data_IF_073834234264
#
_entry.id   IF_073834234264
#
_cell.length_a   1.000
_cell.length_b   1.000
_cell.length_c   1.000
_cell.angle_alpha   90.00
_cell.angle_beta   90.00
_cell.angle_gamma   90.00
#
_symmetry.space_group_name_H-M   'P 1'
#
loop_
_entity.id
_entity.type
_entity.pdbx_description
1 polymer ?
#
# COMPACT_ATOMS: atom_id res chain seq x y z
N UNK A 1 -41.70 30.63 -22.60
CA UNK A 1 -40.27 29.28 -21.71
C UNK A 1 -39.23 29.88 -22.62
N UNK A 2 -38.39 30.89 -21.77
CA UNK A 2 -37.45 31.46 -22.13
C UNK A 2 -36.40 30.48 -23.07
N UNK A 3 -35.05 30.63 -24.15
CA UNK A 3 -34.12 29.39 -24.53
C UNK A 3 -33.11 29.61 -23.46
N UNK A 4 -32.94 31.17 -22.80
CA UNK A 4 -31.87 31.35 -21.92
C UNK A 4 -32.18 30.80 -20.74
N UNK A 5 -33.57 30.47 -20.41
CA UNK A 5 -33.56 29.44 -18.76
C UNK A 5 -33.24 28.29 -19.08
N UNK A 6 -33.77 27.04 -20.13
CA UNK A 6 -33.08 25.98 -20.67
C UNK A 6 -31.75 25.85 -20.66
N UNK A 7 -30.80 27.01 -20.97
CA UNK A 7 -29.55 26.60 -20.93
C UNK A 7 -28.52 27.14 -19.86
N UNK A 8 -29.40 28.15 -18.77
CA UNK A 8 -28.49 27.99 -17.66
C UNK A 8 -29.20 26.49 -16.71
N UNK A 9 -30.09 25.54 -16.95
CA UNK A 9 -30.36 24.44 -16.21
C UNK A 9 -29.41 23.64 -16.87
N UNK A 10 -29.23 23.70 -18.06
CA UNK A 10 -27.81 22.82 -18.88
C UNK A 10 -26.71 22.34 -17.94
N UNK A 11 -26.01 24.29 -17.76
CA UNK A 11 -24.97 24.36 -17.14
C UNK A 11 -24.82 23.71 -16.14
N UNK A 12 -25.66 23.90 -14.98
CA UNK A 12 -25.71 23.55 -13.59
C UNK A 12 -25.59 22.23 -13.59
N UNK A 13 -26.49 21.43 -14.78
CA UNK A 13 -26.58 20.02 -14.39
C UNK A 13 -25.45 19.10 -15.27
N UNK A 14 -24.61 19.88 -15.74
CA UNK A 14 -23.28 19.12 -16.23
C UNK A 14 -21.55 19.40 -15.20
N UNK A 15 -22.08 20.76 -14.15
CA UNK A 15 -20.72 21.08 -13.30
C UNK A 15 -21.05 19.84 -12.74
N UNK A 16 -22.37 19.51 -11.75
CA UNK A 16 -22.66 18.64 -10.31
C UNK A 16 -21.80 17.13 -10.99
N UNK A 17 -21.92 16.63 -12.76
CA UNK A 17 -21.19 15.33 -12.53
C UNK A 17 -19.23 15.63 -12.60
N UNK A 18 -18.63 16.57 -12.93
CA UNK A 18 -17.35 16.96 -12.98
C UNK A 18 -16.76 16.81 -11.42
N UNK A 19 -17.81 16.96 -10.53
CA UNK A 19 -16.91 16.99 -9.07
C UNK A 19 -17.21 15.48 -8.38
N UNK A 20 -17.84 14.89 -8.74
CA UNK A 20 -17.89 13.49 -8.56
C UNK A 20 -16.78 12.14 -9.13
N UNK A 21 -15.72 12.75 -9.86
CA UNK A 21 -14.94 11.66 -10.13
C UNK A 21 -13.84 12.21 -9.65
N UNK A 22 -13.65 13.27 -8.47
CA UNK A 22 -12.14 13.32 -8.24
C UNK A 22 -12.11 12.70 -6.58
N UNK A 23 -13.01 12.16 -6.52
CA UNK A 23 -13.01 10.98 -5.16
C UNK A 23 -12.52 9.40 -4.92
N UNK A 24 -11.87 9.53 -6.46
CA UNK A 24 -11.59 7.90 -6.73
C UNK A 24 -10.03 7.91 -7.53
N UNK A 25 -9.57 9.36 -7.49
CA UNK A 25 -8.30 8.89 -8.53
C UNK A 25 -7.16 9.67 -7.34
N UNK A 26 -7.05 9.38 -6.41
CA UNK A 26 -5.71 9.92 -5.34
C UNK A 26 -5.14 8.54 -5.16
N UNK A 27 -5.21 7.80 -5.39
CA UNK A 27 -3.96 6.35 -4.85
C UNK A 27 -2.71 6.54 -5.84
N UNK A 28 -1.73 7.03 -5.32
CA UNK A 28 -0.28 6.82 -5.73
C UNK A 28 -0.08 5.35 -6.20
N UNK A 29 -1.02 4.23 -6.15
CA UNK A 29 -0.79 3.01 -6.76
C UNK A 29 -1.54 2.51 -7.77
N UNK A 30 -1.33 1.52 -8.83
CA UNK A 30 -2.40 1.03 -10.08
C UNK A 30 -1.22 0.04 -9.46
N UNK A 31 -2.88 -1.19 -9.21
CA UNK A 31 -2.73 -2.59 -9.24
C UNK A 31 -1.91 -3.34 -10.81
N UNK A 32 -1.57 -4.23 -10.48
CA UNK A 32 -0.26 -4.86 -11.86
C UNK A 32 -1.68 -6.34 -11.66
N UNK A 33 -1.79 -5.97 -12.87
CA UNK A 33 -2.08 -7.15 -13.60
C UNK A 33 -1.83 -8.45 -13.22
N UNK A 34 -1.96 -9.51 -12.62
CA UNK A 34 -1.17 -11.15 -12.74
C UNK A 34 -2.09 -11.72 -13.42
N UNK A 35 -1.36 -12.90 -14.37
CA UNK A 35 -1.84 -13.50 -14.68
C UNK A 35 -3.34 -14.09 -14.35
N UNK A 36 -4.17 -14.23 -14.94
CA UNK A 36 -5.62 -14.71 -15.09
C UNK A 36 -5.84 -16.14 -14.16
N UNK A 37 -4.50 -16.98 -13.75
CA UNK A 37 -4.25 -18.26 -13.45
C UNK A 37 -3.87 -17.90 -11.75
N UNK A 38 -3.25 -16.92 -11.37
CA UNK A 38 -2.44 -16.51 -10.06
C UNK A 38 -3.72 -15.82 -9.70
N UNK A 39 -4.55 -16.15 -9.00
CA UNK A 39 -5.39 -15.33 -7.73
C UNK A 39 -4.50 -15.32 -6.74
N UNK A 40 -4.34 -14.20 -6.13
CA UNK A 40 -3.43 -13.75 -5.13
C UNK A 40 -4.17 -14.22 -3.92
N UNK A 41 -3.51 -15.02 -3.07
CA UNK A 41 -4.29 -15.33 -2.06
C UNK A 41 -4.37 -13.99 -1.38
N UNK A 42 -6.01 -13.86 -0.64
CA UNK A 42 -6.02 -12.80 0.68
C UNK A 42 -4.70 -11.80 1.42
N UNK A 43 -3.19 -12.79 1.02
CA UNK A 43 -2.53 -12.41 1.93
C UNK A 43 -1.39 -11.34 1.47
N UNK A 44 -1.09 -11.61 0.47
CA UNK A 44 -0.22 -10.60 -0.53
C UNK A 44 -1.47 -9.50 -1.87
N UNK A 45 -0.80 -8.82 -2.12
CA UNK A 45 -1.61 -7.81 -3.12
C UNK A 45 -0.30 -7.43 -3.85
N UNK A 46 0.31 -6.92 -4.85
CA UNK A 46 1.03 -6.52 -5.90
C UNK A 46 0.78 -5.35 -7.09
N UNK A 47 1.32 -4.12 -6.35
CA UNK A 47 1.02 -2.94 -7.10
C UNK A 47 2.36 -2.33 -7.83
N UNK A 48 1.76 -1.39 -8.33
CA UNK A 48 3.06 -0.54 -9.23
C UNK A 48 2.79 0.96 -8.09
N UNK A 49 4.20 1.93 -7.64
CA UNK A 49 3.78 2.81 -7.13
C UNK A 49 4.62 4.01 -8.51
N UNK A 50 3.32 4.98 -8.48
CA UNK A 50 4.25 6.70 -8.77
C UNK A 50 4.95 7.39 -7.42
N UNK A 51 6.41 6.54 -7.99
CA UNK A 51 7.62 6.82 -6.35
C UNK A 51 7.71 8.54 -6.86
N UNK A 52 7.66 8.95 -7.97
CA UNK A 52 8.01 10.46 -8.61
C UNK A 52 7.15 11.37 -7.45
N UNK A 53 5.88 10.99 -7.77
CA UNK A 53 4.83 11.64 -6.94
C UNK A 53 5.05 11.34 -5.60
N UNK A 54 5.05 10.08 -4.92
CA UNK A 54 5.27 10.15 -3.35
C UNK A 54 6.54 10.59 -3.09
N UNK A 55 7.68 10.77 -3.93
CA UNK A 55 8.82 11.43 -2.73
C UNK A 55 8.61 13.08 -3.02
N UNK A 56 7.97 13.13 -4.36
CA UNK A 56 7.67 14.94 -4.49
C UNK A 56 6.75 15.43 -2.92
N UNK A 57 5.85 14.58 -2.66
CA UNK A 57 4.92 14.63 -1.43
C UNK A 57 5.58 14.40 -0.22
N UNK A 58 6.02 13.90 0.09
CA UNK A 58 6.97 13.40 1.42
C UNK A 58 7.84 14.14 1.14
N UNK A 59 8.38 15.04 0.37
CA UNK A 59 9.73 15.60 1.01
C UNK A 59 9.58 16.79 1.76
N UNK A 60 8.30 17.40 0.99
CA UNK A 60 7.87 18.62 1.44
C UNK A 60 6.93 18.57 2.80
N UNK A 61 6.31 17.69 2.71
CA UNK A 61 5.00 17.28 3.74
C UNK A 61 5.83 17.12 4.96
N UNK A 62 4.91 17.92 6.18
CA UNK A 62 4.68 17.89 7.62
C UNK A 62 3.71 17.22 7.57
N UNK A 63 3.00 16.95 7.69
CA UNK A 63 1.56 15.94 7.25
C UNK A 63 1.06 15.79 5.89
N UNK A 64 0.67 14.49 6.07
CA UNK A 64 0.09 14.41 4.67
C UNK A 64 -0.53 12.85 4.84
N UNK A 65 -2.21 12.50 4.20
CA UNK A 65 -2.84 11.69 4.51
C UNK A 65 -2.75 10.87 3.13
N UNK A 66 -2.09 9.29 3.76
CA UNK A 66 -1.28 8.47 2.52
C UNK A 66 -2.51 7.11 2.61
N UNK A 67 -2.81 7.17 1.33
CA UNK A 67 -3.63 5.91 1.33
C UNK A 67 -2.47 4.79 0.52
N UNK A 68 -2.45 3.65 1.65
CA UNK A 68 -1.56 2.84 1.47
C UNK A 68 -2.45 1.10 0.90
N UNK A 69 -2.07 0.57 0.35
CA UNK A 69 -2.73 -1.37 -0.24
C UNK A 69 -2.36 -2.01 1.32
N UNK A 70 -3.82 -2.85 1.74
CA UNK A 70 -4.01 -3.91 2.14
C UNK A 70 -3.63 -5.30 1.63
N UNK A 71 -3.04 -6.10 2.26
CA UNK A 71 -2.93 -7.22 1.26
C UNK A 71 -4.21 -8.36 0.62
N UNK A 72 -5.39 -7.54 1.26
CA UNK A 72 -6.14 -7.99 0.17
C UNK A 72 -6.50 -7.54 -0.88
N UNK A 73 -6.08 -6.54 -0.91
CA UNK A 73 -6.99 -5.69 -2.39
C UNK A 73 -7.39 -4.38 -1.89
N UNK A 74 -7.71 -4.27 -1.01
CA UNK A 74 -8.36 -3.17 -0.46
C UNK A 74 -7.51 -1.88 0.24
N UNK A 75 -7.32 -0.97 0.48
CA UNK A 75 -6.58 0.26 0.60
C UNK A 75 -7.32 1.22 1.84
N UNK A 76 -5.97 1.67 2.86
CA UNK A 76 -5.93 2.28 3.57
C UNK A 76 -6.01 3.87 3.61
N UNK A 77 -6.33 4.72 5.00
CA UNK A 77 -5.60 6.02 4.97
C UNK A 77 -5.08 6.14 6.37
N UNK A 78 -3.62 6.31 6.29
CA UNK A 78 -2.96 7.04 7.15
C UNK A 78 -2.41 8.47 7.15
N UNK A 79 -2.50 8.90 8.25
CA UNK A 79 -2.25 10.12 8.42
C UNK A 79 -0.72 10.20 8.86
N UNK A 80 0.51 10.44 7.99
CA UNK A 80 2.22 10.58 7.67
C UNK A 80 2.82 12.38 8.18
N UNK A 81 3.14 11.96 9.68
CA UNK A 81 4.15 12.75 10.27
C UNK A 81 5.59 12.32 10.33
N UNK A 82 5.84 13.38 10.16
CA UNK A 82 7.44 13.26 9.82
C UNK A 82 8.22 12.70 11.47
N UNK A 83 9.45 11.93 11.22
CA UNK A 83 9.68 11.84 13.03
C UNK A 83 11.32 11.99 12.56
N UNK A 84 11.89 12.64 13.90
CA UNK A 84 13.37 12.78 13.68
C UNK A 84 13.78 11.49 14.09
N UNK A 85 14.05 10.70 13.46
CA UNK A 85 14.92 9.10 13.44
C UNK A 85 16.64 9.53 13.38
N UNK A 86 16.73 10.52 12.61
CA UNK A 86 17.86 10.92 12.30
C UNK A 86 18.87 12.21 13.55
N UNK A 87 20.10 12.05 13.06
CA UNK A 87 20.47 12.95 13.71
C UNK A 87 20.66 14.42 12.86
N UNK A 88 20.97 15.82 13.35
CA UNK A 88 20.36 16.64 12.38
C UNK A 88 21.39 17.06 11.10
N UNK A 89 22.75 16.55 11.26
CA UNK A 89 24.14 16.65 10.69
C UNK A 89 23.68 15.74 9.23
N UNK A 90 23.52 14.28 9.89
CA UNK A 90 22.94 12.96 8.87
C UNK A 90 22.01 13.33 7.92
N UNK A 91 20.56 13.95 8.59
CA UNK A 91 19.72 14.64 7.77
C UNK A 91 20.48 15.34 6.54
N UNK A 92 21.23 16.56 6.93
CA UNK A 92 21.41 17.60 6.24
C UNK A 92 22.77 16.94 4.97
N UNK A 93 22.87 15.34 5.83
CA UNK A 93 23.57 14.92 4.54
C UNK A 93 22.97 14.08 3.21
N UNK A 94 22.05 13.62 4.09
CA UNK A 94 20.90 12.53 3.62
C UNK A 94 19.81 13.02 3.47
N UNK A 95 19.36 14.39 2.49
CA UNK A 95 18.22 15.07 3.06
C UNK A 95 16.61 13.90 2.20
N UNK A 96 16.97 12.84 1.15
CA UNK A 96 16.18 12.32 0.12
C UNK A 96 16.17 11.13 1.32
N UNK A 97 16.03 10.77 2.62
CA UNK A 97 16.00 9.55 3.66
C UNK A 97 14.73 10.43 4.46
N UNK A 98 13.92 9.76 4.61
CA UNK A 98 12.64 10.39 5.68
C UNK A 98 12.23 9.54 6.02
N UNK A 99 12.35 9.42 7.58
CA UNK A 99 11.24 8.66 8.38
C UNK A 99 9.80 9.22 8.93
N UNK A 100 8.85 8.39 8.78
CA UNK A 100 7.60 9.01 9.28
C UNK A 100 6.79 7.89 9.97
N UNK A 101 6.36 8.60 11.25
CA UNK A 101 5.15 7.82 11.77
C UNK A 101 3.66 8.32 11.25
N UNK A 102 2.71 7.02 11.86
CA UNK A 102 1.56 6.71 10.99
C UNK A 102 0.62 6.63 11.70
N UNK A 103 -0.50 7.13 11.82
CA UNK A 103 -2.00 7.10 12.62
C UNK A 103 -2.71 6.53 11.18
N UNK A 104 -3.48 5.56 11.32
CA UNK A 104 -4.49 5.26 10.44
C UNK A 104 -5.69 6.12 10.53
N UNK A 105 -6.43 6.83 10.09
CA UNK A 105 -7.71 7.96 9.75
C UNK A 105 -8.80 7.53 10.34
N UNK A 106 -9.10 7.85 11.65
CA UNK A 106 -10.34 7.04 12.16
C UNK A 106 -10.37 5.58 13.49
N UNK A 107 -8.83 4.98 13.15
CA UNK A 107 -8.39 3.76 14.00
C UNK A 107 -7.17 4.27 14.74
N UNK A 108 -6.96 4.90 15.68
CA UNK A 108 -5.71 5.43 16.36
C UNK A 108 -4.63 4.39 16.94
N UNK A 109 -5.62 3.03 16.97
CA UNK A 109 -4.76 1.86 17.78
C UNK A 109 -3.79 0.73 16.28
N UNK A 110 -4.03 1.61 15.16
CA UNK A 110 -3.25 1.43 13.83
C UNK A 110 -2.75 2.28 13.75
N UNK A 111 -1.27 1.87 13.95
CA UNK A 111 0.32 2.71 13.82
C UNK A 111 0.80 1.67 12.79
N UNK A 112 1.86 3.04 12.18
CA UNK A 112 3.42 2.65 11.22
C UNK A 112 4.25 3.60 11.55
N UNK A 113 5.24 3.11 11.16
CA UNK A 113 6.50 3.52 10.92
C UNK A 113 6.56 3.59 8.85
N UNK A 114 7.31 4.80 8.30
CA UNK A 114 7.10 4.62 6.80
C UNK A 114 8.89 4.89 6.55
N UNK A 115 8.90 4.62 5.63
CA UNK A 115 10.54 5.28 4.75
C UNK A 115 10.64 5.31 3.73
N UNK A 116 11.02 6.68 3.08
CA UNK A 116 11.09 7.15 2.03
C UNK A 116 12.90 7.06 1.90
N UNK A 117 13.22 6.52 0.74
CA UNK A 117 15.04 6.34 0.57
C UNK A 117 15.24 6.41 -1.26
N UNK A 118 16.43 6.76 -1.27
CA UNK A 118 16.36 6.15 -3.06
C UNK A 118 15.97 4.67 -3.57
N UNK A 119 15.93 4.25 -1.88
CA UNK A 119 15.91 2.49 -2.77
C UNK A 119 13.98 2.18 -2.81
N UNK A 120 13.49 3.29 -2.74
CA UNK A 120 11.65 2.91 -2.73
C UNK A 120 11.18 3.81 -1.50
N UNK A 121 9.74 3.24 -1.36
CA UNK A 121 8.92 4.03 0.13
C UNK A 121 8.89 2.61 1.04
N UNK A 122 9.06 2.60 1.98
CA UNK A 122 8.89 1.21 2.90
C UNK A 122 7.71 2.08 4.05
N UNK A 123 7.10 0.51 4.35
CA UNK A 123 5.94 0.81 5.60
C UNK A 123 5.91 -0.55 6.37
N UNK A 124 5.65 -0.38 7.36
CA UNK A 124 5.17 -1.04 8.74
C UNK A 124 4.38 -0.81 9.19
N UNK A 125 3.00 -1.28 9.48
CA UNK A 125 1.82 -0.79 10.14
C UNK A 125 1.01 -2.03 10.25
N UNK A 126 0.40 -1.42 11.63
CA UNK A 126 -1.02 -2.61 12.30
C UNK A 126 -1.93 -1.78 11.45
N UNK A 127 -2.88 -3.33 10.82
CA UNK A 127 -4.28 -2.72 10.72
C UNK A 127 -5.26 -3.88 10.94
N UNK A 128 -5.85 -3.73 11.75
CA UNK A 128 -7.37 -4.64 12.69
C UNK A 128 -6.29 -5.74 13.36
N UNK A 129 -5.31 -5.39 14.52
CA UNK A 129 -4.43 -6.55 15.03
C UNK A 129 -2.96 -7.01 14.25
N UNK A 130 -2.96 -7.15 12.88
CA UNK A 130 -2.15 -7.52 11.78
C UNK A 130 -1.01 -6.57 11.48
N UNK A 131 0.36 -6.77 11.76
CA UNK A 131 1.19 -6.25 10.46
C UNK A 131 1.20 -6.73 9.27
N UNK A 132 0.93 -5.20 8.73
CA UNK A 132 1.39 -5.47 7.28
C UNK A 132 2.94 -4.62 6.74
N UNK A 133 3.08 -5.22 5.75
CA UNK A 133 4.95 -4.33 5.28
C UNK A 133 4.23 -3.99 3.60
N UNK A 134 4.73 -2.92 3.20
CA UNK A 134 4.70 -2.44 1.73
C UNK A 134 6.29 -2.73 1.59
N UNK A 135 6.78 -3.08 0.61
CA UNK A 135 8.23 -3.23 0.37
C UNK A 135 8.72 -3.21 -1.41
N UNK A 136 9.09 -2.53 -1.71
CA UNK A 136 9.60 -2.52 -3.14
C UNK A 136 10.03 -4.02 -3.54
N UNK A 137 9.98 -4.38 -5.14
CA UNK A 137 10.36 -5.48 -5.44
C UNK A 137 11.77 -5.15 -6.57
N UNK A 138 11.92 -6.58 -7.00
CA UNK A 138 13.02 -6.34 -8.11
C UNK A 138 12.69 -5.48 -9.16
N UNK A 139 11.42 -5.46 -9.86
CA UNK A 139 11.28 -4.83 -10.46
C UNK A 139 10.75 -3.38 -10.41
N UNK A 140 11.14 -2.24 -11.70
CA UNK A 140 11.06 -1.08 -10.96
C UNK A 140 9.79 -0.56 -10.75
N UNK A 141 9.44 0.17 -9.57
CA UNK A 141 8.45 0.93 -8.94
C UNK A 141 6.95 -0.47 -8.75
N UNK A 142 7.70 -1.47 -8.81
CA UNK A 142 6.77 -2.67 -8.32
C UNK A 142 6.92 -2.65 -6.63
N UNK A 143 5.47 -2.87 -5.71
CA UNK A 143 5.35 -3.26 -4.79
C UNK A 143 4.94 -4.59 -4.32
N UNK A 144 5.06 -5.06 -2.95
CA UNK A 144 4.08 -5.87 -2.74
C UNK A 144 4.01 -5.37 -0.84
N UNK A 145 2.31 -5.72 -1.19
CA UNK A 145 1.50 -5.47 0.38
C UNK A 145 1.41 -6.74 0.90
N UNK A 146 1.64 -6.89 2.29
CA UNK A 146 1.63 -8.76 2.80
C UNK A 146 1.73 -8.42 4.36
N UNK A 147 0.93 -9.81 4.65
CA UNK A 147 1.41 -9.52 6.06
C UNK A 147 2.52 -10.53 6.44
N UNK A 148 2.67 -10.62 7.91
CA UNK A 148 4.36 -10.84 8.48
C UNK A 148 3.66 -12.27 8.97
N UNK A 149 3.66 -13.08 7.91
CA UNK A 149 3.21 -14.60 8.23
C UNK A 149 4.81 -15.29 8.75
N UNK A 150 4.64 -15.62 10.32
CA UNK A 150 5.20 -16.27 10.70
C UNK A 150 5.49 -18.08 10.38
N UNK A 151 6.27 -18.05 9.61
CA UNK A 151 6.39 -19.19 8.87
C UNK A 151 6.74 -20.15 10.06
N UNK A 152 5.78 -20.53 10.68
CA UNK A 152 6.01 -22.11 11.46
C UNK A 152 6.34 -22.83 10.00
N UNK A 153 7.74 -23.89 10.13
CA UNK A 153 8.24 -24.29 9.48
C UNK A 153 7.56 -25.60 9.75
N UNK A 154 6.32 -25.88 9.40
CA UNK A 154 5.48 -27.56 8.91
C UNK A 154 6.03 -28.25 7.56
N UNK A 155 7.90 -27.79 7.58
CA UNK A 155 8.27 -28.98 6.33
C UNK A 155 8.99 -30.19 6.84
N UNK A 156 7.97 -31.19 7.33
CA UNK A 156 8.40 -32.33 7.74
C UNK A 156 7.94 -33.11 8.00
N UNK A 157 6.67 -33.23 8.01
CA UNK A 157 5.12 -34.10 8.57
C UNK A 157 4.81 -34.56 7.61
N UNK A 158 4.52 -34.46 6.93
CA UNK A 158 3.39 -34.46 5.40
C UNK A 158 4.48 -35.79 4.60
N UNK A 159 5.70 -35.45 4.08
CA UNK A 159 6.47 -36.16 3.49
C UNK A 159 6.62 -37.50 4.06
N UNK A 160 6.64 -38.12 5.63
CA UNK A 160 7.00 -39.00 5.82
C UNK A 160 5.84 -40.12 5.78
N UNK A 161 4.39 -39.95 5.77
CA UNK A 161 3.09 -40.47 5.42
C UNK A 161 3.57 -41.04 4.45
N UNK A 162 2.99 -40.31 3.55
CA UNK A 162 3.42 -40.38 2.25
C UNK A 162 4.26 -41.30 1.51
N UNK A 163 5.50 -41.22 2.00
CA UNK A 163 6.70 -42.32 1.96
C UNK A 163 6.38 -43.41 2.78
N UNK A 164 6.22 -43.42 3.92
CA UNK A 164 5.58 -44.48 4.34
C UNK A 164 4.31 -45.48 3.71
N UNK A 165 3.53 -44.97 3.50
CA UNK A 165 2.67 -45.78 2.68
C UNK A 165 2.32 -46.32 1.36
N UNK A 166 3.74 -45.38 0.45
CA UNK A 166 4.32 -45.68 -0.84
C UNK A 166 4.82 -47.13 -0.62
N UNK A 167 6.49 -47.37 0.38
CA UNK A 167 7.14 -48.11 0.37
C UNK A 167 5.86 -49.95 1.02
N UNK A 168 4.95 -49.62 1.99
CA UNK A 168 4.37 -50.50 2.58
C UNK A 168 3.54 -51.11 1.15
N UNK A 169 2.90 -50.60 0.23
CA UNK A 169 2.02 -51.05 -0.99
C UNK A 169 2.66 -51.58 -1.88
N UNK A 170 4.31 -51.69 -1.94
CA UNK A 170 5.05 -52.18 -2.70
C UNK A 170 6.00 -53.01 -2.05
N UNK A 171 6.31 -53.48 -0.83
CA UNK A 171 7.07 -54.38 -0.06
C UNK A 171 6.27 -54.56 0.88
#
# INVERSE_FOLDING_TARGET
MNKLSLICLMLFLTCQSALAVHLIGQTHWTVLEQDKYFKPGNTEQYLELDLASVRATLLVANTVNMVLPLPNGQFVTFRLTPSQVMAPELANKYPEIRTFKGVEVGEPDNQGTFDLSPKGFFGMFEHQGQTIYIDPQPALNNYRSYFLIQRFIITMHKTSNAIRQFVSRYF
#
